data_IF_513926056026
#
_entry.id   IF_513926056026
#
_cell.length_a   1.000
_cell.length_b   1.000
_cell.length_c   1.000
_cell.angle_alpha   90.00
_cell.angle_beta   90.00
_cell.angle_gamma   90.00
#
_symmetry.space_group_name_H-M   'P 1'
#
loop_
_entity.id
_entity.type
_entity.pdbx_description
1 polymer ?
#
# COMPACT_ATOMS: atom_id res chain seq x y z
N UNK A 1 -33.59 15.89 1.52
CA UNK A 1 -31.68 15.28 1.12
C UNK A 1 -31.52 15.95 -0.38
N UNK A 2 -30.64 16.94 -0.25
CA UNK A 2 -30.26 18.06 -0.94
C UNK A 2 -29.82 17.22 -2.16
N UNK A 3 -29.94 17.60 -3.74
CA UNK A 3 -29.22 17.18 -4.37
C UNK A 3 -27.74 16.85 -4.93
N UNK A 4 -27.63 18.47 -4.23
CA UNK A 4 -25.99 18.63 -3.78
C UNK A 4 -25.29 17.88 -2.89
N UNK A 5 -25.90 17.33 -2.22
CA UNK A 5 -25.46 16.05 -0.66
C UNK A 5 -25.58 14.86 -1.61
N UNK A 6 -26.25 14.25 -2.95
CA UNK A 6 -26.03 13.09 -2.98
C UNK A 6 -25.00 12.73 -4.55
N UNK A 7 -24.86 14.07 -5.19
CA UNK A 7 -23.77 14.50 -6.06
C UNK A 7 -22.77 14.14 -5.24
N UNK A 8 -22.25 15.24 -4.35
CA UNK A 8 -20.97 15.16 -3.55
C UNK A 8 -20.80 13.72 -2.68
N UNK A 9 -21.68 12.86 -2.16
CA UNK A 9 -21.91 11.78 -1.73
C UNK A 9 -21.07 10.53 -3.05
N UNK A 10 -21.77 11.03 -3.79
CA UNK A 10 -21.55 9.89 -5.05
C UNK A 10 -20.18 10.50 -5.54
N UNK A 11 -19.71 11.67 -5.82
CA UNK A 11 -18.19 12.04 -6.44
C UNK A 11 -17.29 11.89 -5.21
N UNK A 12 -17.46 11.56 -3.43
CA UNK A 12 -16.49 11.49 -2.54
C UNK A 12 -16.56 10.00 -3.16
N UNK A 13 -17.84 9.25 -3.12
CA UNK A 13 -17.10 7.71 -3.31
C UNK A 13 -16.88 7.81 -4.43
N UNK A 14 -17.18 7.83 -5.88
CA UNK A 14 -15.82 7.75 -7.27
C UNK A 14 -14.72 8.25 -6.56
N UNK A 15 -14.33 9.17 -5.83
CA UNK A 15 -12.74 9.65 -5.80
C UNK A 15 -12.47 8.37 -4.58
N UNK A 16 -12.90 7.92 -3.50
CA UNK A 16 -12.74 7.36 -2.67
C UNK A 16 -12.10 5.54 -3.46
N UNK A 17 -12.93 5.06 -4.48
CA UNK A 17 -12.85 3.61 -4.98
C UNK A 17 -12.18 3.73 -6.02
N UNK A 18 -11.87 5.06 -6.81
CA UNK A 18 -10.97 4.95 -8.55
C UNK A 18 -10.11 4.30 -8.57
N UNK A 19 -9.23 3.85 -7.09
CA UNK A 19 -8.26 2.68 -7.28
C UNK A 19 -8.59 1.21 -7.34
N UNK A 20 -9.65 1.16 -6.93
CA UNK A 20 -10.70 -0.29 -7.08
C UNK A 20 -10.78 -0.17 -8.69
N UNK A 21 -11.39 0.37 -9.25
CA UNK A 21 -12.07 0.93 -10.55
C UNK A 21 -11.13 0.76 -11.47
N UNK A 22 -9.49 0.87 -11.71
CA UNK A 22 -8.69 0.83 -12.02
C UNK A 22 -7.51 -0.73 -12.16
N UNK A 23 -8.05 -1.34 -10.89
CA UNK A 23 -7.36 -2.72 -10.81
C UNK A 23 -8.64 -3.56 -11.22
N UNK A 24 -9.72 -3.30 -11.51
CA UNK A 24 -10.98 -4.03 -11.97
C UNK A 24 -10.85 -4.07 -13.46
N UNK A 25 -10.73 -2.89 -13.76
CA UNK A 25 -10.40 -2.30 -15.44
C UNK A 25 -9.17 -3.75 -16.01
N UNK A 26 -8.16 -3.49 -15.37
CA UNK A 26 -6.59 -4.21 -15.98
C UNK A 26 -7.03 -5.53 -15.51
N UNK A 27 -7.78 -6.18 -14.64
CA UNK A 27 -7.99 -7.27 -13.95
C UNK A 27 -8.87 -8.38 -15.03
N UNK A 28 -10.06 -7.14 -15.57
CA UNK A 28 -11.20 -7.73 -16.62
C UNK A 28 -10.55 -7.86 -17.72
N UNK A 29 -10.03 -6.62 -18.09
CA UNK A 29 -8.98 -6.46 -19.60
C UNK A 29 -8.08 -8.00 -19.88
N UNK A 30 -7.26 -8.23 -18.80
CA UNK A 30 -6.20 -9.28 -18.84
C UNK A 30 -7.36 -10.30 -18.97
N UNK A 31 -8.33 -10.39 -18.16
CA UNK A 31 -8.78 -12.03 -18.36
C UNK A 31 -9.78 -12.30 -19.93
N UNK A 32 -10.20 -10.87 -20.46
CA UNK A 32 -10.59 -10.97 -21.97
C UNK A 32 -9.68 -11.54 -23.24
N UNK A 33 -8.49 -10.58 -22.55
CA UNK A 33 -7.33 -10.33 -23.99
C UNK A 33 -6.05 -11.16 -22.91
N UNK A 34 -5.89 -12.24 -22.63
CA UNK A 34 -4.74 -12.60 -21.70
C UNK A 34 -3.36 -12.57 -22.73
N UNK A 35 -3.33 -12.19 -24.06
CA UNK A 35 -1.83 -12.41 -24.54
C UNK A 35 -1.50 -10.78 -24.21
N UNK A 36 -2.50 -9.76 -24.55
CA UNK A 36 -2.13 -8.37 -24.53
C UNK A 36 -2.17 -7.89 -23.22
N UNK A 37 -3.73 -8.35 -22.77
CA UNK A 37 -3.67 -7.68 -21.25
C UNK A 37 -2.48 -8.09 -20.30
N UNK A 38 -2.08 -9.38 -20.43
CA UNK A 38 -1.37 -9.31 -19.55
C UNK A 38 0.00 -9.11 -19.85
N UNK A 39 0.98 -8.51 -20.88
CA UNK A 39 1.44 -7.43 -21.24
C UNK A 39 1.14 -6.09 -20.95
N UNK A 40 0.12 -5.52 -20.84
CA UNK A 40 -0.21 -4.69 -20.27
C UNK A 40 -0.20 -4.53 -19.01
N UNK A 41 -0.03 -5.52 -18.29
CA UNK A 41 -0.68 -5.26 -16.70
C UNK A 41 0.94 -5.38 -16.41
N UNK A 42 2.40 -6.49 -16.48
CA UNK A 42 2.77 -6.22 -16.70
C UNK A 42 3.67 -4.94 -16.44
N UNK A 43 3.79 -4.38 -17.74
CA UNK A 43 4.31 -3.13 -18.04
C UNK A 43 4.03 -1.96 -16.51
N UNK A 44 2.56 -1.75 -16.39
CA UNK A 44 2.06 -1.13 -15.30
C UNK A 44 2.69 -1.93 -13.99
N UNK A 45 2.29 -2.70 -13.67
CA UNK A 45 3.12 -3.48 -12.63
C UNK A 45 4.79 -2.98 -12.25
N UNK A 46 6.22 -3.05 -13.61
CA UNK A 46 7.07 -2.61 -13.67
C UNK A 46 7.07 -1.16 -13.10
N UNK A 47 6.59 -0.38 -13.78
CA UNK A 47 6.42 0.82 -13.77
C UNK A 47 6.24 1.37 -12.81
N UNK A 48 4.77 0.82 -12.22
CA UNK A 48 4.54 1.61 -10.55
C UNK A 48 5.34 1.18 -9.79
N UNK A 49 6.08 -0.11 -9.59
CA UNK A 49 6.99 -0.55 -8.02
C UNK A 49 8.03 0.33 -8.43
N UNK A 50 9.10 0.43 -9.93
CA UNK A 50 9.86 0.93 -9.62
C UNK A 50 9.59 2.67 -9.11
N UNK A 51 8.86 3.16 -9.95
CA UNK A 51 8.26 4.21 -9.48
C UNK A 51 8.27 4.74 -7.63
N UNK A 52 7.29 3.63 -7.11
CA UNK A 52 7.48 3.47 -5.58
C UNK A 52 8.96 3.21 -4.84
N UNK A 53 9.59 2.48 -5.76
CA UNK A 53 10.73 1.99 -5.37
C UNK A 53 12.02 3.25 -5.01
N UNK A 54 11.85 4.35 -6.12
CA UNK A 54 12.44 5.10 -6.13
C UNK A 54 12.50 6.31 -5.48
N UNK A 55 10.90 6.08 -5.09
CA UNK A 55 10.57 7.01 -3.61
C UNK A 55 11.32 6.64 -2.97
N UNK A 56 10.69 5.53 -2.50
CA UNK A 56 11.65 4.85 -1.04
C UNK A 56 13.10 5.14 -0.77
N UNK A 57 14.23 5.02 -2.30
CA UNK A 57 15.42 5.17 -1.36
C UNK A 57 15.46 6.68 -1.88
N UNK A 58 15.25 7.42 -1.97
CA UNK A 58 15.59 9.10 -2.11
C UNK A 58 15.10 9.50 -0.69
N UNK A 59 15.57 9.04 0.58
CA UNK A 59 15.44 8.77 2.14
C UNK A 59 15.77 10.13 2.52
N UNK A 60 14.47 10.95 3.22
CA UNK A 60 14.76 12.52 3.65
C UNK A 60 15.77 11.75 5.44
N UNK A 61 16.54 12.04 5.71
CA UNK A 61 17.05 12.40 7.01
C UNK A 61 16.24 13.20 7.84
N UNK A 62 15.62 13.02 9.08
CA UNK A 62 14.86 13.18 9.71
C UNK A 62 16.24 14.34 10.73
N UNK A 63 16.28 15.89 10.18
CA UNK A 63 16.66 16.83 11.28
C UNK A 63 15.72 16.73 12.75
N UNK A 64 16.27 16.36 13.92
CA UNK A 64 15.69 16.15 15.32
C UNK A 64 16.02 17.74 15.62
N UNK A 65 15.13 18.85 15.13
CA UNK A 65 15.86 20.03 15.54
C UNK A 65 15.02 19.91 16.82
N UNK A 66 15.90 20.50 18.34
CA UNK A 66 15.44 20.48 19.78
C UNK A 66 14.48 19.27 20.35
N UNK A 67 15.39 18.09 19.57
CA UNK A 67 15.18 16.75 20.51
C UNK A 67 13.68 16.64 20.71
N UNK A 68 12.99 17.22 19.38
CA UNK A 68 11.21 16.86 19.30
C UNK A 68 10.84 15.43 19.49
N UNK A 69 12.06 14.61 19.00
CA UNK A 69 11.94 12.99 18.56
C UNK A 69 12.88 12.24 19.03
N UNK A 70 12.29 11.08 19.56
CA UNK A 70 13.27 10.08 20.19
C UNK A 70 14.19 9.49 19.10
N UNK A 71 15.07 9.10 19.56
CA UNK A 71 15.44 7.62 18.67
C UNK A 71 14.91 6.60 18.10
N UNK A 72 13.85 5.97 18.77
CA UNK A 72 12.96 5.32 17.87
C UNK A 72 11.97 5.52 16.96
N UNK A 73 11.47 7.01 17.48
CA UNK A 73 10.82 7.64 16.50
C UNK A 73 10.98 8.22 15.25
N UNK A 74 13.00 8.74 15.42
CA UNK A 74 13.55 8.97 14.28
C UNK A 74 13.43 7.82 13.47
N UNK A 75 13.75 6.63 13.71
CA UNK A 75 13.77 5.70 12.76
C UNK A 75 12.44 5.35 12.26
N UNK A 76 11.39 5.13 13.06
CA UNK A 76 10.20 4.99 12.42
C UNK A 76 9.40 5.94 11.40
N UNK A 77 10.02 7.21 11.49
CA UNK A 77 10.08 8.16 10.56
C UNK A 77 11.07 7.86 9.49
N UNK A 78 11.76 7.79 9.13
CA UNK A 78 12.59 7.26 8.46
C UNK A 78 12.86 6.34 7.70
N UNK A 79 11.92 4.96 8.21
CA UNK A 79 11.58 3.81 7.39
C UNK A 79 10.57 3.91 7.07
N UNK A 80 9.61 4.69 7.42
CA UNK A 80 8.53 5.04 6.89
C UNK A 80 8.08 6.60 5.95
N UNK A 81 8.93 6.96 5.95
CA UNK A 81 9.13 8.64 5.03
C UNK A 81 8.20 8.87 4.27
N UNK A 82 7.73 7.87 3.53
CA UNK A 82 6.66 8.51 2.21
C UNK A 82 5.19 8.20 3.46
N UNK A 83 5.08 7.66 3.65
CA UNK A 83 3.69 7.64 4.91
C UNK A 83 3.60 9.07 5.58
N UNK A 84 4.57 9.33 6.38
CA UNK A 84 4.88 10.74 6.66
C UNK A 84 5.05 12.22 6.25
N UNK A 85 5.36 12.06 4.96
CA UNK A 85 5.96 13.09 3.61
C UNK A 85 4.52 13.17 2.52
N UNK A 86 3.92 12.05 2.97
CA UNK A 86 2.68 12.09 1.36
C UNK A 86 1.44 11.27 2.24
N UNK A 87 0.92 11.33 3.63
CA UNK A 87 -0.16 10.16 4.18
C UNK A 87 -1.40 10.25 2.90
N UNK A 88 -1.49 11.03 2.51
CA UNK A 88 -3.24 10.44 1.56
C UNK A 88 -2.77 9.72 0.35
N UNK A 89 -1.25 10.14 -0.71
CA UNK A 89 -0.69 9.14 -1.43
C UNK A 89 -0.27 7.87 -1.27
N UNK A 90 0.89 7.70 -0.29
CA UNK A 90 0.93 6.76 0.18
C UNK A 90 -0.33 5.40 0.55
N UNK A 91 -1.32 6.11 1.28
CA UNK A 91 -2.37 5.46 1.49
C UNK A 91 -3.01 4.46 0.54
N UNK A 92 -3.42 5.83 -0.50
CA UNK A 92 -3.69 5.68 -2.16
C UNK A 92 -2.77 3.99 -2.84
N UNK A 93 -1.70 4.55 -2.91
CA UNK A 93 -0.92 3.27 -3.09
C UNK A 93 -0.91 2.05 -2.28
N UNK A 94 -1.10 1.75 -1.46
CA UNK A 94 -1.11 1.10 -0.20
C UNK A 94 -1.62 0.21 -0.62
N UNK A 95 -3.47 0.45 -1.01
CA UNK A 95 -4.83 0.54 -1.38
C UNK A 95 -4.69 -0.24 -2.93
N UNK A 96 -3.84 0.24 -3.71
CA UNK A 96 -3.66 0.14 -5.03
C UNK A 96 -2.70 -1.70 -5.32
N UNK A 97 -1.76 -1.54 -4.25
CA UNK A 97 -0.95 -2.63 -4.30
C UNK A 97 -1.43 -3.72 -3.61
N UNK A 98 -2.60 -3.75 -2.83
CA UNK A 98 -3.32 -4.58 -2.11
C UNK A 98 -4.65 -5.36 -2.87
N UNK A 99 -4.89 -4.36 -4.05
CA UNK A 99 -5.77 -4.93 -4.92
C UNK A 99 -4.74 -5.42 -5.98
N UNK A 100 -3.84 -5.62 -6.64
CA UNK A 100 -2.90 -5.32 -7.27
C UNK A 100 -2.82 -6.99 -6.85
N UNK A 101 -2.55 -7.25 -5.21
CA UNK A 101 -2.06 -8.75 -4.70
C UNK A 101 -3.16 -9.40 -4.93
N UNK A 102 -4.60 -8.87 -4.76
CA UNK A 102 -5.74 -10.03 -4.67
C UNK A 102 -5.84 -10.35 -6.10
N UNK A 103 -5.87 -9.36 -7.09
CA UNK A 103 -5.72 -9.90 -8.63
C UNK A 103 -4.94 -11.13 -9.08
N UNK A 104 -3.41 -11.47 -8.15
CA UNK A 104 -2.48 -12.10 -8.42
C UNK A 104 -2.98 -13.80 -8.39
N UNK A 105 -4.10 -14.23 -7.49
CA UNK A 105 -4.64 -15.31 -7.25
C UNK A 105 -5.52 -15.70 -8.11
N UNK A 106 -5.91 -14.65 -9.00
CA UNK A 106 -6.95 -14.84 -10.44
C UNK A 106 -6.01 -14.89 -11.30
N UNK A 107 -5.19 -13.88 -11.52
CA UNK A 107 -4.50 -13.98 -13.04
C UNK A 107 -3.02 -14.96 -13.09
N UNK A 108 -2.66 -15.58 -11.92
CA UNK A 108 -1.87 -16.41 -12.01
C UNK A 108 -2.29 -17.67 -12.59
N UNK A 109 -2.96 -18.53 -12.18
CA UNK A 109 -3.35 -19.58 -12.34
C UNK A 109 -4.44 -19.08 -13.97
N UNK A 110 -4.89 -18.11 -14.21
CA UNK A 110 -5.64 -17.99 -15.27
C UNK A 110 -4.71 -18.13 -16.88
N UNK A 111 -3.10 -17.27 -16.57
CA UNK A 111 -2.09 -16.95 -17.09
C UNK A 111 -1.66 -18.31 -17.70
N UNK A 112 -1.27 -19.23 -16.53
CA UNK A 112 -0.96 -20.64 -16.73
C UNK A 112 -1.31 -21.73 -17.45
N UNK A 113 -2.81 -21.81 -17.23
CA UNK A 113 -3.70 -22.01 -18.00
C UNK A 113 -3.63 -21.60 -19.17
N UNK A 114 -3.21 -20.69 -19.71
CA UNK A 114 -3.89 -20.16 -21.01
C UNK A 114 -2.45 -19.96 -21.95
N UNK A 115 -1.37 -20.89 -20.91
CA UNK A 115 0.07 -21.43 -21.80
C UNK A 115 0.89 -19.72 -21.80
N UNK A 116 0.41 -19.07 -20.83
CA UNK A 116 1.26 -17.58 -20.65
C UNK A 116 1.99 -18.29 -19.25
N UNK A 117 2.95 -18.60 -19.94
CA UNK A 117 4.15 -19.15 -18.25
C UNK A 117 4.97 -18.12 -17.60
N UNK A 118 5.30 -17.59 -18.39
CA UNK A 118 6.77 -16.35 -17.88
C UNK A 118 5.57 -15.75 -17.16
N UNK A 119 4.59 -14.90 -17.91
CA UNK A 119 3.60 -13.87 -17.72
C UNK A 119 2.86 -14.22 -16.13
N UNK A 120 2.72 -15.44 -15.96
CA UNK A 120 2.08 -16.21 -14.75
C UNK A 120 2.71 -16.17 -13.64
N UNK A 121 4.35 -16.50 -14.13
CA UNK A 121 5.19 -16.94 -13.34
C UNK A 121 5.72 -15.16 -12.45
N UNK A 122 5.89 -14.04 -13.16
CA UNK A 122 6.15 -12.92 -12.79
C UNK A 122 4.98 -12.38 -11.96
N UNK A 123 3.45 -12.41 -12.50
CA UNK A 123 2.30 -11.93 -11.44
C UNK A 123 2.24 -12.54 -10.29
N UNK A 124 3.16 -14.18 -10.15
CA UNK A 124 2.78 -14.75 -9.04
C UNK A 124 4.02 -14.19 -8.32
N UNK A 125 5.47 -14.18 -8.68
CA UNK A 125 5.93 -12.94 -8.10
C UNK A 125 6.03 -12.08 -7.44
N UNK A 126 5.11 -10.64 -8.14
CA UNK A 126 5.19 -9.73 -8.00
C UNK A 126 3.91 -9.56 -6.77
N UNK A 127 3.23 -11.25 -6.40
CA UNK A 127 2.62 -10.67 -4.93
C UNK A 127 3.24 -10.73 -3.48
N UNK A 128 4.50 -10.73 -3.33
CA UNK A 128 5.73 -10.98 -2.55
C UNK A 128 5.95 -9.64 -2.44
N UNK A 129 6.25 -9.11 -3.83
CA UNK A 129 6.72 -7.27 -3.60
C UNK A 129 5.69 -6.46 -3.35
N UNK A 130 4.34 -6.53 -4.04
CA UNK A 130 2.89 -5.75 -3.54
C UNK A 130 2.63 -5.94 -2.26
N UNK A 131 3.48 -7.18 -1.18
CA UNK A 131 2.93 -7.52 -0.28
C UNK A 131 3.75 -6.45 0.37
N UNK A 132 4.85 -6.39 0.72
CA UNK A 132 6.14 -5.53 1.16
C UNK A 132 5.99 -3.97 0.93
N UNK A 133 5.67 -3.85 -0.27
CA UNK A 133 5.79 -2.30 -0.71
C UNK A 133 4.05 -1.82 0.12
N UNK A 134 3.23 -2.55 0.26
CA UNK A 134 1.80 -2.07 0.59
C UNK A 134 2.08 -1.93 2.38
N UNK A 135 2.70 -2.50 2.83
CA UNK A 135 3.16 -2.39 4.39
C UNK A 135 4.19 -1.00 4.33
N UNK A 136 5.18 -1.17 4.09
CA UNK A 136 5.90 -0.09 3.53
C UNK A 136 5.08 1.70 3.85
N UNK A 137 3.82 1.66 2.26
CA UNK A 137 3.26 2.43 2.55
C UNK A 137 2.29 2.69 3.23
N UNK A 138 1.58 1.92 4.19
CA UNK A 138 0.57 2.19 4.89
C UNK A 138 0.96 1.10 6.70
N UNK A 139 1.67 1.45 7.13
CA UNK A 139 2.64 1.38 8.26
C UNK A 139 1.08 0.93 9.67
N UNK A 140 0.19 1.71 9.65
CA UNK A 140 -0.61 2.16 10.24
C UNK A 140 -1.87 0.75 10.50
N UNK A 141 -2.42 0.93 8.77
CA UNK A 141 -3.60 -0.06 8.20
C UNK A 141 -2.67 -1.50 8.55
N UNK A 142 -2.07 -2.27 8.21
CA UNK A 142 -1.16 -3.50 8.63
C UNK A 142 -0.83 -3.42 9.79
N UNK A 143 -0.41 -2.93 10.94
CA UNK A 143 -0.23 -2.93 12.23
C UNK A 143 -1.68 -3.01 13.38
N UNK A 144 -2.51 -2.12 12.56
CA UNK A 144 -3.62 -2.11 13.18
C UNK A 144 -4.22 -4.14 13.01
N UNK A 145 -4.42 -3.79 11.80
CA UNK A 145 -5.28 -5.10 11.31
C UNK A 145 -4.70 -6.28 11.70
N UNK A 146 -3.46 -6.63 11.99
CA UNK A 146 -3.04 -7.58 12.59
C UNK A 146 -3.11 -8.19 14.08
N UNK A 147 -3.26 -6.79 14.72
CA UNK A 147 -3.16 -6.62 16.06
C UNK A 147 -4.68 -7.28 16.44
N UNK A 148 -5.21 -6.55 15.66
CA UNK A 148 -7.05 -6.76 15.85
C UNK A 148 -7.38 -7.38 15.72
N UNK A 149 -7.40 -8.29 14.38
CA UNK A 149 -7.68 -9.68 13.87
C UNK A 149 -6.93 -11.06 14.54
N UNK A 150 -5.73 -10.58 15.83
CA UNK A 150 -5.13 -11.68 16.26
C UNK A 150 -4.53 -12.83 15.23
N UNK A 151 -3.69 -12.20 14.41
CA UNK A 151 -3.06 -13.12 13.42
C UNK A 151 -1.72 -13.51 13.89
N UNK A 152 -1.29 -12.76 14.54
CA UNK A 152 0.18 -12.87 15.22
C UNK A 152 -0.35 -14.39 16.34
N UNK A 153 0.81 -15.33 15.97
CA UNK A 153 -0.07 -16.64 17.24
C UNK A 153 1.56 -15.97 17.98
N UNK A 154 2.63 -15.58 17.89
CA UNK A 154 3.87 -15.63 18.64
C UNK A 154 3.65 -13.99 19.64
N UNK A 155 3.46 -14.49 20.53
CA UNK A 155 3.16 -13.36 21.69
C UNK A 155 4.46 -12.27 21.80
N UNK A 156 5.55 -13.14 21.62
CA UNK A 156 6.36 -11.69 21.67
C UNK A 156 6.99 -10.75 20.25
N UNK A 157 6.58 -11.26 19.49
CA UNK A 157 6.24 -10.70 17.81
C UNK A 157 5.11 -9.55 17.83
N UNK A 158 3.85 -10.11 18.66
CA UNK A 158 2.58 -9.23 18.81
C UNK A 158 2.98 -8.22 19.81
N UNK A 159 3.89 -8.34 20.99
CA UNK A 159 4.37 -7.07 21.67
C UNK A 159 5.44 -6.17 21.14
N UNK A 160 6.41 -6.83 19.92
CA UNK A 160 7.00 -5.63 19.22
C UNK A 160 6.11 -4.49 17.95
N UNK A 161 4.88 -5.57 17.57
CA UNK A 161 3.98 -4.86 16.49
C UNK A 161 3.35 -3.98 17.35
N UNK A 162 3.51 -4.45 18.42
CA UNK A 162 2.24 -3.04 19.43
C UNK A 162 3.36 -1.75 20.00
N UNK A 163 4.26 -1.95 20.13
CA UNK A 163 5.60 -0.84 20.15
C UNK A 163 5.85 0.01 19.40
N UNK A 164 5.76 -0.77 18.43
CA UNK A 164 6.20 0.02 16.76
C UNK A 164 4.69 1.11 16.53
N UNK A 165 3.78 0.11 16.77
CA UNK A 165 2.22 1.13 16.57
C UNK A 165 2.26 2.26 17.61
N UNK A 166 2.97 1.80 18.91
CA UNK A 166 2.72 3.03 19.95
C UNK A 166 3.56 4.16 19.65
N UNK A 167 4.63 3.96 19.02
CA UNK A 167 6.08 4.74 18.66
C UNK A 167 5.28 5.54 17.58
N UNK A 168 4.82 4.77 16.57
CA UNK A 168 4.82 5.70 15.17
C UNK A 168 3.24 6.06 15.14
N UNK A 169 2.62 6.15 16.34
CA UNK A 169 1.19 7.29 16.87
C UNK A 169 1.83 8.13 17.66
N UNK A 170 2.75 7.97 18.50
CA UNK A 170 3.15 9.08 18.91
C UNK A 170 3.85 10.09 17.94
N UNK A 171 4.63 9.72 16.86
CA UNK A 171 5.57 10.07 15.79
C UNK A 171 4.11 11.16 15.24
N UNK A 172 3.09 10.52 14.95
CA UNK A 172 2.33 11.19 14.06
C UNK A 172 1.40 12.05 14.78
N UNK A 173 1.17 11.85 15.83
CA UNK A 173 0.99 12.94 17.18
C UNK A 173 1.77 14.49 17.28
N UNK A 174 3.08 14.20 17.51
CA UNK A 174 4.18 15.72 17.61
C UNK A 174 4.23 15.47 16.09
N UNK A 175 3.78 15.12 14.88
CA UNK A 175 4.16 15.83 13.78
C UNK A 175 2.93 16.95 13.32
N UNK A 176 1.83 16.04 13.45
CA UNK A 176 0.00 16.73 12.63
C UNK A 176 -0.09 17.57 13.66
N UNK A 177 -0.55 16.91 15.45
CA UNK A 177 -1.22 17.46 16.26
C UNK A 177 -1.07 18.02 16.87
N UNK A 178 0.16 18.58 17.45
CA UNK A 178 1.17 19.42 18.17
C UNK A 178 1.48 20.82 17.38
N UNK A 179 1.01 21.29 16.51
CA UNK A 179 1.02 22.18 15.39
C UNK A 179 -0.08 23.61 16.20
N UNK A 180 -1.01 23.11 16.90
CA UNK A 180 -1.65 24.54 17.80
C UNK A 180 -1.04 24.66 19.29
#
# INVERSE_FOLDING_TARGET
MTLYKLIYDILYTLRKDMHIFINLFFLIFSLLNPAIGSSIYIIFLILFETYITFVQINKIKVKNIDSKYTHAEIEIIERYHVFFQYPIVSRFFSSVLSGIQLSTFILTPWFLLKGLWIQGILVGINYFIASQLAVILNPQHFLHDNIEKNRIKDQELKERFKRDMEILDSALKKMYLNKT
#
